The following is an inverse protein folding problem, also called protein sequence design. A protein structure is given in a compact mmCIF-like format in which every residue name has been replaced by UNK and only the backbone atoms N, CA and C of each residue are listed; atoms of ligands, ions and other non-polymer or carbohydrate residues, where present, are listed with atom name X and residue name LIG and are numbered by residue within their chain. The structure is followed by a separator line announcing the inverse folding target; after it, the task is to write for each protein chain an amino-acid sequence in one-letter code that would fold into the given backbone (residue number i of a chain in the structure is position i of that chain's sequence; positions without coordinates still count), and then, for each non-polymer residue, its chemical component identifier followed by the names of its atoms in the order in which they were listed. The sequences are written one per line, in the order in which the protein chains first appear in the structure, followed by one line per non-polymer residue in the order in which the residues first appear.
data_IF_957766177159
#
_entry.id   IF_957766177159
#
_cell.length_a   1.000
_cell.length_b   1.000
_cell.length_c   1.000
_cell.angle_alpha   90.00
_cell.angle_beta   90.00
_cell.angle_gamma   90.00
#
_symmetry.space_group_name_H-M   'P 1'
#
loop_
_entity.id
_entity.type
_entity.pdbx_description
1 polymer ?
#
# COMPACT_ATOMS: atom_id res chain seq x y z
N UNK A 1 2.10 -81.07 -11.89
CA UNK A 1 2.74 -80.83 -13.08
C UNK A 1 1.80 -81.43 -13.97
N UNK A 2 1.54 -80.08 -14.81
CA UNK A 2 0.98 -79.96 -16.20
C UNK A 2 0.72 -78.72 -16.87
N UNK A 3 1.01 -78.02 -17.69
CA UNK A 3 1.44 -76.75 -18.44
C UNK A 3 0.30 -76.59 -19.47
N UNK A 4 -0.30 -75.58 -19.85
CA UNK A 4 -0.32 -75.22 -21.17
C UNK A 4 -1.49 -73.71 -20.97
N UNK A 5 -1.26 -72.41 -21.02
CA UNK A 5 -0.38 -71.20 -22.49
C UNK A 5 -2.43 -70.80 -23.23
N UNK A 6 -2.06 -69.54 -22.97
CA UNK A 6 -2.48 -68.56 -24.18
C UNK A 6 -4.02 -68.62 -24.53
N UNK A 7 -4.63 -67.55 -24.56
CA UNK A 7 -5.15 -67.04 -26.12
C UNK A 7 -5.95 -65.17 -25.18
N UNK A 8 -5.41 -64.19 -26.08
CA UNK A 8 -5.47 -62.87 -25.80
C UNK A 8 -6.96 -62.76 -26.52
N UNK A 9 -7.65 -61.56 -26.54
CA UNK A 9 -8.66 -60.59 -27.47
C UNK A 9 -8.64 -59.25 -26.66
N UNK A 10 -8.10 -58.55 -27.37
CA UNK A 10 -8.20 -57.43 -27.25
C UNK A 10 -9.75 -56.81 -27.56
N UNK A 11 -10.57 -55.23 -26.91
CA UNK A 11 -11.64 -54.72 -27.34
C UNK A 11 -11.35 -53.29 -27.05
N UNK A 12 -11.41 -52.40 -28.33
CA UNK A 12 -11.35 -50.92 -27.74
C UNK A 12 -12.32 -50.61 -27.05
N UNK A 13 -12.04 -49.41 -26.82
CA UNK A 13 -13.38 -48.36 -26.32
C UNK A 13 -12.63 -47.05 -26.30
N UNK A 14 -13.32 -46.55 -27.34
CA UNK A 14 -12.91 -45.00 -28.08
C UNK A 14 -13.04 -43.78 -27.26
N UNK A 15 -12.09 -42.95 -27.30
CA UNK A 15 -12.30 -41.74 -26.86
C UNK A 15 -13.58 -40.98 -26.88
N UNK A 16 -13.74 -39.99 -25.83
CA UNK A 16 -14.57 -38.91 -25.25
C UNK A 16 -13.68 -37.88 -24.89
N UNK A 17 -12.14 -37.12 -25.73
CA UNK A 17 -12.03 -36.01 -24.68
C UNK A 17 -12.57 -34.98 -25.16
N UNK A 18 -12.98 -34.48 -23.98
CA UNK A 18 -14.56 -33.32 -24.20
C UNK A 18 -13.64 -31.97 -24.42
N UNK A 19 -14.23 -31.44 -25.27
CA UNK A 19 -13.21 -30.16 -26.04
C UNK A 19 -13.14 -29.10 -25.26
N UNK A 20 -12.70 -28.93 -23.97
CA UNK A 20 -12.49 -27.27 -23.47
C UNK A 20 -11.23 -26.45 -24.49
N UNK A 21 -11.94 -25.77 -25.55
CA UNK A 21 -11.53 -24.74 -26.14
C UNK A 21 -10.65 -23.67 -25.64
N UNK A 22 -9.41 -23.71 -25.56
CA UNK A 22 -8.43 -23.23 -25.25
C UNK A 22 -8.71 -21.39 -25.89
N UNK A 23 -9.33 -20.63 -25.48
CA UNK A 23 -9.33 -19.30 -25.84
C UNK A 23 -8.19 -19.08 -25.60
N UNK A 24 -7.13 -19.07 -26.64
CA UNK A 24 -6.11 -18.16 -26.56
C UNK A 24 -6.58 -16.80 -26.75
N UNK A 25 -6.18 -16.66 -25.20
CA UNK A 25 -6.11 -14.81 -24.89
C UNK A 25 -4.91 -14.16 -25.68
N UNK A 26 -4.45 -13.48 -26.99
CA UNK A 26 -3.86 -13.29 -27.60
C UNK A 26 -4.03 -11.74 -26.50
N UNK A 27 -3.76 -11.62 -25.52
CA UNK A 27 -3.57 -10.16 -24.86
C UNK A 27 -1.97 -9.60 -25.06
N UNK A 28 -1.74 -8.84 -26.92
CA UNK A 28 -0.54 -8.40 -26.89
C UNK A 28 -1.04 -6.95 -25.88
N UNK A 29 -0.61 -7.15 -24.75
CA UNK A 29 -0.29 -5.98 -24.23
C UNK A 29 0.84 -5.52 -24.52
N UNK A 30 0.90 -4.44 -25.88
CA UNK A 30 2.36 -4.11 -26.14
C UNK A 30 2.87 -2.96 -24.61
N UNK A 31 3.74 -3.10 -24.22
CA UNK A 31 4.64 -2.51 -23.35
C UNK A 31 3.78 -0.46 -23.40
N UNK A 32 2.62 -0.34 -22.59
CA UNK A 32 2.21 0.78 -22.42
C UNK A 32 3.20 1.53 -21.61
N UNK A 33 4.46 2.24 -21.68
CA UNK A 33 5.07 2.72 -20.63
C UNK A 33 4.67 4.00 -20.23
N UNK A 34 3.89 3.01 -18.95
CA UNK A 34 3.27 4.03 -18.13
C UNK A 34 3.47 5.51 -17.57
N UNK A 35 3.03 6.71 -17.84
CA UNK A 35 3.41 7.95 -17.76
C UNK A 35 3.73 8.11 -16.32
N UNK A 36 5.28 8.46 -16.26
CA UNK A 36 5.88 8.82 -15.31
C UNK A 36 4.76 9.57 -14.28
N UNK A 37 5.10 8.92 -13.36
CA UNK A 37 4.20 9.78 -12.23
C UNK A 37 4.44 11.02 -11.67
N UNK A 38 3.40 12.37 -11.64
CA UNK A 38 4.00 13.46 -11.42
C UNK A 38 3.36 14.19 -10.43
N UNK A 39 2.78 13.12 -8.93
CA UNK A 39 2.26 13.55 -7.67
C UNK A 39 2.56 12.07 -7.14
N UNK A 40 2.10 12.50 -5.93
CA UNK A 40 2.05 11.29 -4.74
C UNK A 40 1.31 10.19 -5.25
N UNK A 41 0.10 10.80 -5.31
CA UNK A 41 -1.15 9.65 -5.49
C UNK A 41 -0.83 8.86 -6.68
N UNK A 42 -0.10 9.68 -7.91
CA UNK A 42 0.00 8.73 -9.34
C UNK A 42 0.88 8.00 -8.98
N UNK A 43 1.79 7.99 -8.15
CA UNK A 43 3.10 7.12 -7.92
C UNK A 43 2.90 6.18 -6.94
N UNK A 44 1.99 6.35 -6.00
CA UNK A 44 1.46 5.33 -4.96
C UNK A 44 0.09 4.22 -5.88
N UNK A 45 -0.80 4.69 -7.00
CA UNK A 45 -1.45 3.58 -7.80
C UNK A 45 -0.33 3.20 -8.82
N UNK A 46 0.39 3.38 -8.92
CA UNK A 46 1.59 2.55 -9.67
C UNK A 46 2.74 1.75 -9.12
N UNK A 47 2.71 1.96 -7.94
CA UNK A 47 3.55 0.86 -6.63
C UNK A 47 2.26 -0.20 -6.20
N UNK A 48 1.33 0.17 -6.67
CA UNK A 48 0.27 -0.80 -5.57
C UNK A 48 -0.17 -0.93 -7.11
N UNK A 49 0.04 -1.05 -8.33
CA UNK A 49 -0.48 -2.37 -9.47
C UNK A 49 1.06 -3.24 -9.53
N UNK A 50 2.17 -2.60 -9.34
CA UNK A 50 3.45 -3.46 -9.22
C UNK A 50 3.16 -4.39 -7.98
N UNK A 51 2.56 -4.25 -6.81
CA UNK A 51 2.57 -5.03 -5.99
C UNK A 51 1.55 -6.36 -6.57
N UNK A 52 0.60 -5.95 -7.15
CA UNK A 52 -0.47 -6.84 -7.81
C UNK A 52 0.23 -7.65 -8.69
N UNK A 53 1.24 -7.39 -9.35
CA UNK A 53 2.21 -7.88 -10.47
C UNK A 53 3.27 -9.29 -9.85
N UNK A 54 3.36 -8.95 -8.42
CA UNK A 54 4.32 -9.43 -7.27
C UNK A 54 5.89 -8.95 -7.84
N UNK A 55 5.60 -7.49 -8.22
CA UNK A 55 6.49 -7.18 -8.60
C UNK A 55 7.80 -6.17 -7.22
N UNK A 56 7.52 -6.72 -5.76
CA UNK A 56 7.80 -5.80 -5.12
C UNK A 56 9.13 -5.14 -4.75
N UNK A 57 10.26 -5.28 -5.23
CA UNK A 57 11.27 -4.33 -5.28
C UNK A 57 10.99 -3.14 -6.18
N UNK A 58 10.11 -3.49 -7.57
CA UNK A 58 9.99 -2.26 -8.23
C UNK A 58 8.94 -1.72 -7.45
N UNK A 59 8.00 -1.85 -7.30
CA UNK A 59 6.74 -1.23 -5.89
C UNK A 59 7.47 -0.71 -5.06
N UNK A 60 8.54 -0.89 -4.28
CA UNK A 60 9.45 -0.11 -2.94
C UNK A 60 10.14 0.88 -3.55
N UNK A 61 10.16 0.75 -4.66
CA UNK A 61 11.28 2.06 -5.37
C UNK A 61 9.81 3.13 -5.69
N UNK A 62 9.13 2.41 -6.15
CA UNK A 62 7.57 3.35 -6.64
C UNK A 62 7.52 4.14 -5.31
N UNK A 63 7.23 3.32 -4.39
CA UNK A 63 6.73 4.14 -3.27
C UNK A 63 7.97 5.21 -2.43
N UNK A 64 9.23 4.79 -2.70
CA UNK A 64 10.28 5.44 -2.13
C UNK A 64 10.15 6.86 -3.15
N UNK A 65 9.65 6.78 -4.56
CA UNK A 65 9.67 7.92 -5.20
C UNK A 65 8.61 8.45 -4.78
N UNK A 66 7.35 8.74 -4.22
CA UNK A 66 6.06 9.11 -4.17
C UNK A 66 6.29 10.12 -2.87
N UNK A 67 7.36 9.85 -1.99
CA UNK A 67 7.61 10.92 -0.63
C UNK A 67 8.35 11.88 -1.55
N UNK A 68 9.05 12.15 -3.14
CA UNK A 68 9.79 12.66 -3.62
C UNK A 68 9.00 13.55 -4.50
N UNK A 69 7.75 13.25 -4.85
CA UNK A 69 6.65 13.89 -5.20
C UNK A 69 5.55 14.74 -4.66
N UNK A 70 5.38 15.98 -5.35
CA UNK A 70 3.61 16.65 -4.57
C UNK A 70 2.69 15.70 -4.12
N UNK A 71 2.14 16.23 -3.15
CA UNK A 71 1.52 15.59 -2.37
C UNK A 71 -0.39 16.31 -3.57
N UNK A 72 -1.13 15.38 -3.58
CA UNK A 72 -2.07 15.00 -4.52
C UNK A 72 -3.62 16.24 -4.08
N UNK A 73 -3.21 16.69 -2.54
CA UNK A 73 -4.59 17.66 -2.12
C UNK A 73 -3.64 18.83 -2.05
N UNK A 74 -4.57 19.66 -3.02
CA UNK A 74 -4.14 21.42 -2.67
C UNK A 74 -4.25 22.29 -0.99
N UNK A 75 -3.65 22.32 -0.44
CA UNK A 75 -3.79 22.85 0.74
C UNK A 75 -3.43 24.77 0.38
N UNK A 76 -4.21 25.42 1.38
CA UNK A 76 -4.08 27.25 1.05
C UNK A 76 -3.28 27.42 2.79
N UNK A 77 -2.00 27.70 2.75
CA UNK A 77 -1.60 28.33 3.87
C UNK A 77 -1.80 30.03 3.61
N UNK A 78 -2.18 30.63 4.73
CA UNK A 78 -2.05 31.68 4.87
C UNK A 78 -1.27 32.52 4.88
N UNK A 79 -0.99 33.48 4.26
CA UNK A 79 0.67 34.23 4.59
C UNK A 79 0.69 35.15 5.02
N UNK A 80 -0.25 36.41 4.53
CA UNK A 80 -0.88 37.58 5.19
C UNK A 80 -2.33 38.25 5.42
N UNK A 81 -2.19 38.75 6.57
CA UNK A 81 -3.69 40.05 6.62
C UNK A 81 -3.40 41.14 5.53
N UNK A 82 -4.22 41.68 4.57
CA UNK A 82 -3.95 42.28 3.65
C UNK A 82 -5.27 43.21 4.27
N UNK A 83 -4.39 44.56 4.54
CA UNK A 83 -5.30 45.87 4.92
C UNK A 83 -6.43 46.14 3.62
N UNK A 84 -7.50 46.91 3.90
CA UNK A 84 -8.09 47.65 2.87
C UNK A 84 -9.74 46.83 2.42
N UNK A 85 -10.55 47.55 1.53
CA UNK A 85 -11.85 47.02 1.36
C UNK A 85 -11.77 45.68 1.17
N UNK A 86 -12.51 44.67 1.75
CA UNK A 86 -13.13 43.30 1.53
C UNK A 86 -13.13 43.20 0.23
N UNK A 87 -13.05 42.54 -1.01
CA UNK A 87 -14.19 41.71 -1.81
C UNK A 87 -15.32 41.59 -1.88
N UNK A 88 -15.63 40.82 -0.89
CA UNK A 88 -16.68 40.87 -0.85
C UNK A 88 -17.72 41.68 -0.25
N UNK A 89 -17.25 43.05 0.57
CA UNK A 89 -17.71 44.41 1.05
C UNK A 89 -18.12 43.98 2.76
N UNK A 90 -18.40 44.76 3.17
CA UNK A 90 -18.84 44.52 4.51
C UNK A 90 -17.56 44.72 5.89
N UNK A 91 -16.19 44.32 5.66
CA UNK A 91 -15.09 44.71 6.47
C UNK A 91 -13.98 45.19 5.71
N UNK A 92 -12.83 45.40 6.24
CA UNK A 92 -11.82 45.86 5.81
C UNK A 92 -10.96 45.03 6.76
N UNK A 93 -10.30 44.12 5.42
CA UNK A 93 -9.45 43.62 5.28
C UNK A 93 -10.07 41.76 4.09
N UNK A 94 -8.83 41.18 3.90
CA UNK A 94 -8.47 40.15 2.96
C UNK A 94 -7.47 39.69 3.54
N UNK A 95 -6.80 38.06 3.22
CA UNK A 95 -5.78 37.34 4.00
C UNK A 95 -5.23 36.95 2.08
N UNK A 96 -4.01 36.84 1.85
CA UNK A 96 -3.39 36.09 0.81
C UNK A 96 -2.67 34.84 1.40
N UNK A 97 -2.70 33.84 0.42
CA UNK A 97 -2.71 32.52 0.42
C UNK A 97 -1.78 32.03 -0.50
N UNK A 98 -0.82 31.23 -0.32
CA UNK A 98 -0.23 30.11 -0.91
C UNK A 98 -0.57 28.82 -1.03
N UNK A 99 -0.96 28.46 -2.51
CA UNK A 99 -1.07 26.78 -2.78
C UNK A 99 -0.01 25.94 -2.37
N UNK A 100 0.12 24.85 -1.44
CA UNK A 100 1.32 24.08 -1.31
C UNK A 100 0.83 22.87 -1.36
N UNK A 101 1.69 22.14 -1.74
CA UNK A 101 1.62 20.51 -2.53
C UNK A 101 2.27 19.40 -1.57
N UNK A 102 1.98 19.90 -0.01
CA UNK A 102 2.79 19.02 0.63
C UNK A 102 1.92 17.87 0.96
N UNK A 103 2.81 16.70 1.17
CA UNK A 103 2.13 15.50 1.50
C UNK A 103 1.31 15.45 2.61
N UNK A 104 -0.30 14.94 2.99
CA UNK A 104 -0.85 14.79 3.75
C UNK A 104 -0.46 13.95 4.73
N UNK A 105 -1.09 13.64 6.50
CA UNK A 105 -0.98 12.69 7.20
C UNK A 105 -1.35 11.22 6.66
N UNK A 106 -2.13 11.21 5.88
CA UNK A 106 -3.01 10.15 4.97
C UNK A 106 -2.28 9.61 4.22
N UNK A 107 -1.10 10.27 3.21
CA UNK A 107 -0.38 10.22 1.99
C UNK A 107 0.50 9.21 2.86
N UNK A 108 1.50 10.06 4.03
CA UNK A 108 2.26 9.59 4.56
C UNK A 108 1.85 8.08 5.47
N UNK A 109 0.82 8.02 6.39
CA UNK A 109 0.44 6.98 6.72
C UNK A 109 0.36 5.67 5.26
N UNK A 110 -0.66 5.98 4.51
CA UNK A 110 -0.36 5.14 3.18
C UNK A 110 1.08 4.69 2.56
N UNK A 111 1.67 5.47 2.48
CA UNK A 111 3.46 4.93 1.71
C UNK A 111 4.08 4.16 2.88
N UNK A 112 4.31 4.53 3.89
CA UNK A 112 4.46 3.59 5.10
C UNK A 112 4.34 2.54 5.06
N UNK A 113 2.30 2.28 4.98
CA UNK A 113 1.60 1.03 5.08
C UNK A 113 2.24 0.04 3.90
N UNK A 114 2.24 0.88 2.35
CA UNK A 114 2.34 0.11 1.45
C UNK A 114 4.01 -0.31 1.00
N UNK A 115 4.85 0.30 1.75
CA UNK A 115 6.20 -0.01 1.67
C UNK A 115 6.71 -0.99 3.05
N UNK A 116 4.86 -0.96 3.98
CA UNK A 116 5.55 -2.26 4.96
C UNK A 116 5.22 -4.03 3.88
N UNK A 117 3.99 -3.63 3.79
CA UNK A 117 3.57 -4.61 2.80
C UNK A 117 4.63 -5.41 1.64
N UNK A 118 5.40 -4.04 0.93
CA UNK A 118 6.71 -4.85 0.36
C UNK A 118 7.67 -5.16 0.51
N UNK A 119 8.06 -5.34 1.61
CA UNK A 119 9.34 -5.09 2.23
C UNK A 119 8.76 -6.10 3.05
N UNK A 120 7.66 -6.57 3.61
CA UNK A 120 7.10 -8.07 3.99
C UNK A 120 6.81 -9.70 2.93
N UNK A 121 6.53 -8.57 1.38
CA UNK A 121 6.67 -9.84 0.32
C UNK A 121 8.48 -10.10 -0.08
N UNK A 122 9.13 -9.49 0.31
CA UNK A 122 10.52 -9.66 0.54
C UNK A 122 11.14 -9.95 1.29
N UNK A 123 10.56 -10.25 2.62
CA UNK A 123 11.45 -11.42 3.67
C UNK A 123 11.81 -10.24 4.55
N UNK A 124 11.72 -8.93 4.29
CA UNK A 124 12.79 -7.93 4.74
C UNK A 124 12.38 -7.38 6.23
N UNK A 125 11.91 -8.09 7.41
CA UNK A 125 11.17 -8.44 8.25
C UNK A 125 11.55 -6.57 8.91
N UNK A 126 12.67 -6.18 9.37
CA UNK A 126 13.55 -4.88 9.93
C UNK A 126 12.21 -4.00 9.84
N UNK A 127 12.60 -3.83 8.36
CA UNK A 127 12.11 -2.74 7.42
C UNK A 127 10.83 -2.77 7.43
N UNK A 128 9.84 -3.86 7.06
CA UNK A 128 8.37 -3.73 6.88
C UNK A 128 7.98 -3.19 8.78
N UNK A 129 8.32 -4.22 9.72
CA UNK A 129 8.12 -3.31 10.92
C UNK A 129 8.34 -2.11 11.16
N UNK A 130 9.30 -1.41 10.86
CA UNK A 130 9.90 0.17 10.66
C UNK A 130 8.89 0.92 10.43
N UNK A 131 8.53 0.28 9.44
CA UNK A 131 7.68 1.36 7.76
C UNK A 131 6.16 1.21 8.91
N UNK A 132 5.78 -0.26 9.49
CA UNK A 132 4.14 -0.25 9.99
C UNK A 132 4.39 0.95 10.99
N UNK A 133 5.29 0.81 11.90
CA UNK A 133 5.61 1.84 13.27
C UNK A 133 5.52 3.24 12.43
N UNK A 134 5.77 3.58 11.24
CA UNK A 134 6.39 5.01 10.94
C UNK A 134 4.59 4.95 10.46
N UNK A 135 3.38 4.22 9.76
CA UNK A 135 2.46 4.54 9.30
C UNK A 135 1.35 4.77 10.67
N UNK A 136 1.83 3.80 11.74
CA UNK A 136 1.00 4.11 13.44
C UNK A 136 1.68 5.39 13.99
N UNK A 137 2.34 6.03 13.54
CA UNK A 137 2.85 7.20 14.10
C UNK A 137 2.12 8.22 13.34
N UNK A 138 2.04 8.21 12.45
CA UNK A 138 1.22 9.01 11.47
C UNK A 138 -0.20 9.03 11.93
N UNK A 139 -0.93 8.71 12.61
CA UNK A 139 -2.16 8.02 12.80
C UNK A 139 -3.32 6.82 12.19
N UNK A 140 -1.88 5.71 11.59
CA UNK A 140 -2.91 4.78 10.92
C UNK A 140 -3.37 3.77 12.57
N UNK A 141 -4.85 3.52 12.61
CA UNK A 141 -5.16 3.29 14.03
C UNK A 141 -6.16 2.01 13.29
N UNK A 142 -5.74 1.26 12.19
CA UNK A 142 -6.66 0.04 11.56
C UNK A 142 -5.80 -1.07 12.29
N UNK A 143 -5.54 -1.57 13.11
CA UNK A 143 -4.90 -2.25 13.73
C UNK A 143 -5.23 -3.94 13.60
N UNK A 144 -7.12 -3.99 13.20
CA UNK A 144 -7.60 -5.24 13.26
C UNK A 144 -6.58 -5.35 11.25
N UNK A 145 -6.99 -4.32 10.53
CA UNK A 145 -6.45 -4.78 9.55
C UNK A 145 -4.97 -5.31 9.56
N UNK A 146 -4.01 -4.88 10.01
CA UNK A 146 -2.95 -5.12 10.15
C UNK A 146 -2.16 -6.94 10.22
N UNK A 147 -3.45 -7.02 11.24
CA UNK A 147 -3.49 -8.50 11.67
C UNK A 147 -3.70 -9.27 10.65
N UNK A 148 -4.76 -9.16 9.41
CA UNK A 148 -5.05 -9.74 8.80
C UNK A 148 -4.76 -9.52 7.74
N UNK A 149 -4.17 -8.82 7.08
CA UNK A 149 -3.00 -8.06 6.29
C UNK A 149 -2.56 -9.53 5.16
N UNK A 150 -3.10 -9.84 4.08
CA UNK A 150 -2.02 -10.68 3.31
C UNK A 150 -0.53 -10.76 2.85
N UNK A 151 -0.34 -9.33 2.91
CA UNK A 151 0.79 -8.70 2.42
C UNK A 151 1.71 -9.17 3.87
N UNK A 152 1.14 -8.80 4.89
CA UNK A 152 1.94 -8.37 6.19
C UNK A 152 2.18 -9.65 6.94
N UNK A 153 2.04 -11.27 6.05
CA UNK A 153 1.82 -12.49 6.20
C UNK A 153 3.49 -12.93 6.99
N UNK A 154 4.05 -12.82 5.94
CA UNK A 154 5.42 -12.58 6.63
C UNK A 154 6.17 -12.59 8.02
N UNK A 155 5.64 -11.24 8.34
CA UNK A 155 5.91 -10.62 9.57
C UNK A 155 5.04 -10.94 10.72
N UNK A 156 3.89 -11.34 10.45
CA UNK A 156 2.59 -11.24 11.37
C UNK A 156 2.82 -12.33 12.55
N UNK A 157 3.89 -13.49 12.31
CA UNK A 157 4.26 -14.08 13.57
C UNK A 157 5.91 -13.91 14.30
N UNK A 158 6.25 -12.70 13.63
CA UNK A 158 7.87 -12.14 13.89
C UNK A 158 7.26 -11.93 15.27
N UNK A 159 8.98 -11.75 16.27
CA UNK A 159 8.21 -10.66 17.65
C UNK A 159 8.65 -9.81 17.67
N UNK A 160 9.06 -9.33 16.85
CA UNK A 160 9.30 -7.21 16.00
C UNK A 160 7.41 -7.22 15.76
N UNK A 161 7.31 -7.96 14.95
CA UNK A 161 5.76 -7.43 14.70
C UNK A 161 4.87 -7.34 15.99
N UNK A 162 4.61 -9.01 16.82
CA UNK A 162 4.20 -9.13 17.84
C UNK A 162 4.55 -7.66 19.01
N UNK A 163 5.62 -7.54 19.30
CA UNK A 163 6.40 -6.02 19.87
C UNK A 163 5.45 -4.92 19.71
N UNK A 164 5.64 -4.62 18.18
CA UNK A 164 5.12 -3.61 17.94
C UNK A 164 3.41 -3.38 17.98
N UNK A 165 2.80 -4.70 17.72
CA UNK A 165 1.32 -4.49 17.82
C UNK A 165 0.88 -4.07 19.39
N UNK A 166 1.62 -5.03 20.05
CA UNK A 166 1.50 -4.90 21.54
C UNK A 166 1.82 -3.41 22.28
N UNK A 167 2.62 -2.54 21.90
CA UNK A 167 2.83 -0.61 21.93
C UNK A 167 1.56 0.04 20.90
N UNK A 168 0.84 -0.23 19.99
CA UNK A 168 0.12 0.32 19.76
C UNK A 168 -1.47 0.07 19.83
N UNK A 169 -1.54 -1.15 20.20
CA UNK A 169 -4.09 -1.64 19.99
C UNK A 169 -3.37 -2.82 21.00
N UNK A 170 -2.26 -2.47 22.14
CA UNK A 170 -2.56 -3.35 23.41
C UNK A 170 -3.15 -2.37 24.33
N UNK A 171 -4.59 -3.08 24.82
CA UNK A 171 -4.78 -2.66 25.79
C UNK A 171 -4.41 -1.69 27.02
N UNK A 172 -3.29 -1.01 27.27
CA UNK A 172 -2.54 0.23 27.96
C UNK A 172 -2.78 1.01 27.36
N UNK A 173 -4.10 1.64 27.27
CA UNK A 173 -3.77 2.80 27.03
C UNK A 173 -3.55 3.60 28.15
N UNK A 174 -2.02 3.74 28.60
CA UNK A 174 -1.16 4.69 30.16
C UNK A 174 0.01 5.16 29.04
N UNK A 175 0.49 4.80 28.27
CA UNK A 175 1.61 5.79 28.15
C UNK A 175 1.79 5.78 26.66
N UNK A 176 1.37 6.29 25.53
CA UNK A 176 1.73 6.96 24.19
C UNK A 176 2.70 7.94 24.89
N UNK A 177 4.26 8.19 24.75
CA UNK A 177 5.11 9.28 24.66
C UNK A 177 4.72 10.31 24.53
N UNK A 178 4.26 10.42 23.07
CA UNK A 178 3.47 11.58 22.19
C UNK A 178 2.05 11.80 22.75
N UNK A 179 1.39 11.34 23.84
CA UNK A 179 0.47 12.15 24.23
C UNK A 179 0.56 13.22 25.10
N UNK A 180 1.73 13.22 25.96
CA UNK A 180 2.14 14.30 26.57
C UNK A 180 2.50 15.94 26.09
N UNK A 181 2.79 15.76 25.10
CA UNK A 181 2.67 17.25 24.16
C UNK A 181 1.45 17.54 23.23
N UNK A 182 0.20 17.29 23.81
CA UNK A 182 -0.72 18.02 22.81
C UNK A 182 -2.00 18.50 24.07
N UNK A 183 -1.34 18.89 25.10
CA UNK A 183 -2.06 20.41 25.98
C UNK A 183 -1.06 21.16 26.37
N UNK A 184 -0.86 22.21 25.64
CA UNK A 184 -0.93 23.22 25.85
C UNK A 184 -0.84 24.56 24.49
N UNK A 185 -2.38 25.10 24.38
CA UNK A 185 -2.54 26.45 23.42
C UNK A 185 -3.52 26.26 23.41
#
# INVERSE_FOLDING_TARGET
STTTTTTTTAASSAVAASSSKSLLFSESQGAQETPKPTNFREAEVFGLRLMQEGEYERALKAFEQSFKLPGSKTDIIRTKMISGPSPVGGSSGGTEGKKVYELDEFEYQAVHYNMACAHSKLGNVADSVKNLESAFRFGFDNYATVRTDPDLLQIQTTREFENLMMTYDGKNGFLNPLSFFRSKK
#
